data_IF_540705610127
#
_entry.id   IF_540705610127
#
_cell.length_a   1.000
_cell.length_b   1.000
_cell.length_c   1.000
_cell.angle_alpha   90.00
_cell.angle_beta   90.00
_cell.angle_gamma   90.00
#
_symmetry.space_group_name_H-M   'P 1'
#
loop_
_entity.id
_entity.type
_entity.pdbx_description
1 polymer ?
#
# COMPACT_ATOMS: atom_id res chain seq x y z
N UNK A 1 -0.16 -2.27 -17.37
CA UNK A 1 -0.83 -2.97 -16.00
C UNK A 1 -1.92 -3.86 -16.25
N UNK A 2 -2.13 -4.99 -15.53
CA UNK A 2 -2.84 -5.59 -16.42
C UNK A 2 -3.40 -6.19 -14.31
N UNK A 3 -4.86 -5.66 -14.08
CA UNK A 3 -5.35 -5.33 -12.86
C UNK A 3 -6.47 -6.44 -13.36
N UNK A 4 -6.96 -7.13 -12.58
CA UNK A 4 -7.94 -7.98 -12.26
C UNK A 4 -9.06 -8.00 -10.88
N UNK A 5 -10.43 -8.30 -10.99
CA UNK A 5 -11.25 -8.07 -10.06
C UNK A 5 -11.02 -8.96 -8.85
N UNK A 6 -11.17 -8.82 -7.90
CA UNK A 6 -10.91 -9.12 -6.24
C UNK A 6 -11.01 -10.59 -6.55
N UNK A 7 -12.60 -10.98 -7.09
CA UNK A 7 -12.90 -12.38 -7.05
C UNK A 7 -12.30 -13.31 -8.10
N UNK A 8 -11.18 -12.85 -8.55
CA UNK A 8 -10.16 -13.44 -8.72
C UNK A 8 -8.62 -13.92 -8.41
N UNK A 9 -8.73 -13.08 -7.20
CA UNK A 9 -7.87 -13.42 -5.97
C UNK A 9 -8.07 -14.67 -4.74
N UNK A 10 -7.30 -15.81 -5.21
CA UNK A 10 -7.44 -16.95 -4.30
C UNK A 10 -7.13 -16.31 -2.95
N UNK A 11 -5.58 -16.05 -2.97
CA UNK A 11 -5.22 -15.24 -1.19
C UNK A 11 -4.29 -14.35 -1.98
N UNK A 12 -3.77 -13.15 -0.93
CA UNK A 12 -2.68 -12.18 -0.59
C UNK A 12 -1.73 -12.37 0.57
N UNK A 13 -0.54 -12.45 0.25
CA UNK A 13 0.48 -12.66 1.92
C UNK A 13 1.71 -11.60 1.65
N UNK A 14 2.20 -10.50 2.36
CA UNK A 14 3.62 -10.05 2.03
C UNK A 14 4.82 -10.66 2.05
N UNK A 15 5.20 -11.02 1.12
CA UNK A 15 6.70 -11.64 1.10
C UNK A 15 7.93 -10.36 1.57
N UNK A 16 7.66 -8.98 1.91
CA UNK A 16 8.62 -8.10 1.52
C UNK A 16 9.62 -8.33 0.33
N UNK A 17 9.02 -8.52 -0.71
CA UNK A 17 10.01 -8.30 -1.88
C UNK A 17 10.46 -7.31 -2.61
N UNK A 18 9.56 -6.20 -1.66
CA UNK A 18 9.88 -5.24 -2.54
C UNK A 18 9.34 -4.56 -3.69
N UNK A 19 8.64 -5.15 -4.28
CA UNK A 19 8.41 -4.61 -5.90
C UNK A 19 7.35 -3.99 -5.90
N UNK A 20 6.94 -3.87 -4.71
CA UNK A 20 5.62 -2.57 -4.54
C UNK A 20 6.38 -0.95 -4.68
N UNK A 21 7.48 -0.64 -4.96
CA UNK A 21 8.39 0.19 -4.23
C UNK A 21 9.06 0.74 -5.40
N UNK A 22 9.60 -0.22 -6.53
CA UNK A 22 10.00 -0.12 -7.93
C UNK A 22 9.20 0.57 -8.96
N UNK A 23 7.98 -0.05 -9.39
CA UNK A 23 7.61 0.56 -10.59
C UNK A 23 6.48 1.57 -10.72
N UNK A 24 6.06 2.03 -9.36
CA UNK A 24 5.26 2.75 -9.26
C UNK A 24 5.77 4.19 -8.52
N UNK A 25 5.44 5.59 -9.14
CA UNK A 25 5.55 6.61 -8.35
C UNK A 25 4.45 6.77 -7.41
N UNK A 26 4.34 6.74 -5.94
CA UNK A 26 3.87 6.68 -4.68
C UNK A 26 2.76 8.07 -5.19
N UNK A 27 2.13 8.32 -5.42
CA UNK A 27 1.12 9.69 -5.39
C UNK A 27 0.67 9.83 -3.92
N UNK A 28 0.80 11.47 -3.73
CA UNK A 28 0.32 11.86 -1.50
C UNK A 28 -0.70 12.59 -2.09
N UNK A 29 -1.39 12.51 -1.25
CA UNK A 29 -2.60 13.14 -0.62
C UNK A 29 -1.93 14.57 -0.23
N UNK A 30 -2.71 15.93 -0.20
CA UNK A 30 -1.58 17.10 0.27
C UNK A 30 -1.19 16.99 1.60
N UNK A 31 -2.46 16.11 2.78
CA UNK A 31 -2.18 16.02 4.03
C UNK A 31 -1.27 15.08 4.39
N UNK A 32 -0.78 14.49 3.33
CA UNK A 32 0.23 12.89 3.62
C UNK A 32 1.78 13.66 2.95
N UNK A 33 1.64 14.26 2.54
CA UNK A 33 2.57 15.22 1.81
C UNK A 33 2.95 16.01 3.06
N UNK A 34 2.19 16.57 3.23
CA UNK A 34 2.39 17.68 4.55
C UNK A 34 3.26 17.00 5.82
N UNK A 35 2.69 16.16 6.18
CA UNK A 35 3.20 15.10 7.19
C UNK A 35 4.21 14.37 6.96
N UNK A 36 4.68 14.73 6.01
CA UNK A 36 5.86 13.66 5.37
C UNK A 36 7.13 14.58 5.42
N UNK A 37 6.80 15.79 4.81
CA UNK A 37 8.05 16.88 4.97
C UNK A 37 8.21 17.74 5.83
N UNK A 38 6.93 17.52 6.99
CA UNK A 38 7.53 17.74 8.49
C UNK A 38 8.20 17.33 8.87
N UNK A 39 8.13 15.88 8.76
CA UNK A 39 9.12 14.81 9.12
C UNK A 39 10.51 14.76 8.76
N UNK A 40 10.74 14.78 7.87
CA UNK A 40 11.60 14.10 7.02
C UNK A 40 12.20 15.26 5.80
N UNK A 41 11.95 16.68 5.98
CA UNK A 41 12.24 17.37 5.13
C UNK A 41 11.64 17.43 3.67
N UNK A 42 11.80 18.30 3.02
CA UNK A 42 11.13 18.39 1.03
C UNK A 42 11.86 16.91 0.28
N UNK A 43 13.46 16.97 0.75
CA UNK A 43 13.75 16.21 -0.14
C UNK A 43 13.76 15.21 -0.64
N UNK A 44 12.69 14.64 0.37
CA UNK A 44 12.04 12.80 -0.02
C UNK A 44 10.94 12.87 -0.67
N UNK A 45 10.56 14.16 -1.15
CA UNK A 45 9.10 14.38 -2.06
C UNK A 45 9.21 14.94 -3.25
N UNK A 46 8.76 15.03 -4.32
CA UNK A 46 8.50 15.70 -5.58
C UNK A 46 7.52 16.24 -6.21
N UNK A 47 7.35 17.44 -6.68
CA UNK A 47 6.31 17.79 -7.32
C UNK A 47 6.13 17.93 -8.68
N UNK A 48 5.24 16.95 -9.05
CA UNK A 48 5.09 16.72 -10.55
C UNK A 48 3.94 17.64 -11.31
N UNK A 49 4.13 17.46 -12.65
CA UNK A 49 2.53 17.86 -13.11
C UNK A 49 1.37 17.69 -12.51
N UNK A 50 1.46 16.26 -12.40
CA UNK A 50 -0.21 15.30 -11.98
C UNK A 50 -0.03 15.40 -10.80
N UNK A 51 0.68 16.33 -9.75
CA UNK A 51 0.48 15.92 -7.92
C UNK A 51 2.03 15.86 -7.39
N UNK A 52 1.49 15.50 -6.36
CA UNK A 52 2.93 14.96 -5.06
C UNK A 52 3.39 13.68 -4.96
N UNK A 53 4.61 13.42 -4.62
CA UNK A 53 4.99 12.42 -4.82
C UNK A 53 6.08 11.95 -3.44
N UNK A 54 6.26 10.49 -3.41
CA UNK A 54 7.29 10.27 -2.69
C UNK A 54 8.24 10.30 -4.32
N UNK A 55 9.71 10.95 -3.25
CA UNK A 55 11.04 10.95 -4.43
C UNK A 55 11.14 8.90 -4.46
N UNK A 56 11.82 8.83 -5.74
CA UNK A 56 12.84 7.76 -5.87
C UNK A 56 14.14 8.15 -5.56
N UNK A 57 14.93 6.73 -5.45
CA UNK A 57 16.36 7.26 -5.18
C UNK A 57 16.88 5.29 -6.20
N UNK A 58 17.78 5.51 -7.00
CA UNK A 58 17.99 4.10 -8.15
C UNK A 58 16.98 3.35 -8.44
N UNK A 59 16.04 4.14 -8.75
CA UNK A 59 14.42 3.19 -9.03
C UNK A 59 13.76 2.79 -8.00
N UNK A 60 13.87 2.92 -6.92
CA UNK A 60 13.43 2.62 -5.89
C UNK A 60 12.71 3.88 -4.54
N UNK A 61 11.51 3.34 -3.79
CA UNK A 61 11.23 4.35 -3.20
C UNK A 61 12.56 4.63 -1.90
N UNK A 62 12.67 6.50 -2.10
CA UNK A 62 13.71 6.38 -1.25
C UNK A 62 13.65 6.06 0.11
N UNK A 63 12.96 5.39 0.76
CA UNK A 63 12.37 4.36 2.11
C UNK A 63 12.15 3.83 2.33
N UNK A 64 12.89 2.73 1.66
CA UNK A 64 13.00 1.60 1.05
C UNK A 64 14.21 1.13 1.77
N UNK A 65 14.22 0.18 2.01
CA UNK A 65 15.40 -0.22 3.11
C UNK A 65 15.45 -2.22 2.84
N UNK A 66 16.39 -2.91 2.99
CA UNK A 66 17.01 -3.57 3.09
C UNK A 66 17.45 -4.31 4.55
N UNK A 67 16.87 -5.13 5.33
CA UNK A 67 16.88 -5.98 6.22
C UNK A 67 16.30 -7.26 6.66
N UNK A 68 17.87 -8.18 7.18
CA UNK A 68 17.55 -9.36 7.02
C UNK A 68 16.53 -10.25 5.75
N UNK A 69 17.16 -9.76 4.81
CA UNK A 69 16.53 -10.34 3.00
C UNK A 69 15.48 -9.92 2.43
N UNK A 70 14.89 -9.19 3.31
CA UNK A 70 13.32 -8.55 3.27
C UNK A 70 13.64 -6.95 3.31
N UNK A 71 13.03 -6.26 2.02
CA UNK A 71 12.62 -5.40 1.81
C UNK A 71 11.66 -4.38 2.65
N UNK A 72 11.83 -3.41 3.67
CA UNK A 72 11.32 -2.77 4.49
C UNK A 72 10.74 -1.14 3.87
N UNK A 73 9.77 -0.81 4.46
CA UNK A 73 9.45 0.70 4.23
C UNK A 73 9.55 0.98 5.70
N UNK A 74 10.42 2.29 5.47
CA UNK A 74 11.09 3.15 6.44
C UNK A 74 9.66 3.86 7.27
N UNK A 75 9.19 4.29 6.89
CA UNK A 75 8.11 5.04 7.33
C UNK A 75 6.81 4.61 7.60
N UNK A 76 6.68 3.27 8.21
CA UNK A 76 5.45 2.83 8.90
C UNK A 76 4.13 3.52 9.49
N UNK A 77 4.74 4.31 10.05
CA UNK A 77 3.61 4.92 11.12
C UNK A 77 3.21 6.45 9.98
N UNK A 78 3.71 7.08 8.86
CA UNK A 78 3.44 7.53 7.98
C UNK A 78 3.12 7.21 6.36
N UNK A 79 3.12 5.96 6.21
CA UNK A 79 2.75 5.52 5.08
C UNK A 79 1.64 6.04 4.59
N UNK A 80 2.08 6.41 3.28
CA UNK A 80 0.94 6.56 2.08
C UNK A 80 -0.26 5.87 1.95
N UNK A 81 -1.48 5.88 1.74
CA UNK A 81 -2.61 5.34 1.28
C UNK A 81 -2.56 4.42 0.25
N UNK A 82 -1.90 5.19 -0.67
CA UNK A 82 -1.47 4.33 -2.09
C UNK A 82 -0.43 2.98 -2.04
N UNK A 83 0.34 3.03 -1.18
CA UNK A 83 1.35 2.37 -0.17
C UNK A 83 0.50 1.36 0.27
N UNK A 84 -0.42 1.81 1.57
CA UNK A 84 -0.95 0.82 2.42
C UNK A 84 -2.35 -0.17 1.92
N UNK A 85 -3.13 0.16 0.77
CA UNK A 85 -3.84 -0.55 -0.28
C UNK A 85 -3.15 -1.66 -1.07
N UNK A 86 -1.49 -1.48 -1.60
CA UNK A 86 -1.29 -2.53 -2.33
C UNK A 86 -0.88 -3.93 -1.88
N UNK A 87 -1.71 -4.35 -3.02
CA UNK A 87 -1.67 -4.63 -4.54
C UNK A 87 -3.06 -4.16 -4.34
N UNK A 88 -4.18 -3.89 -3.32
CA UNK A 88 -5.65 -3.57 -3.99
C UNK A 88 -5.62 -2.11 -4.46
N UNK A 89 -6.95 -2.12 -5.47
CA UNK A 89 -7.09 -1.18 -5.49
C UNK A 89 -8.84 -0.69 -5.53
N UNK A 90 -9.16 0.29 -4.57
CA UNK A 90 -10.41 0.01 -4.23
C UNK A 90 -11.08 1.49 -4.71
N UNK A 91 -12.48 1.71 -5.29
CA UNK A 91 -12.90 2.87 -5.89
C UNK A 91 -14.39 2.92 -5.42
N UNK A 92 -15.05 4.05 -5.42
CA UNK A 92 -16.46 3.70 -5.47
C UNK A 92 -17.27 3.75 -6.77
N UNK A 93 -16.25 4.08 -7.70
CA UNK A 93 -16.65 3.63 -9.64
C UNK A 93 -15.98 2.43 -10.05
N UNK A 94 -16.64 1.79 -11.21
CA UNK A 94 -15.56 1.21 -11.82
C UNK A 94 -15.10 1.83 -12.37
N UNK A 95 -13.42 1.35 -12.33
CA UNK A 95 -12.68 2.18 -13.43
C UNK A 95 -11.44 1.52 -13.89
N UNK A 96 -11.17 0.05 -14.05
CA UNK A 96 -10.84 -0.67 -14.98
C UNK A 96 -11.86 -2.18 -15.84
N UNK A 97 -12.65 -1.55 -16.15
CA UNK A 97 -14.05 -2.73 -17.06
C UNK A 97 -14.35 -3.53 -16.08
N UNK A 98 -15.08 -4.87 -16.32
CA UNK A 98 -15.73 -5.50 -15.25
C UNK A 98 -16.07 -5.38 -14.01
N UNK A 99 -16.85 -4.59 -14.09
CA UNK A 99 -17.69 -3.83 -13.21
C UNK A 99 -18.21 -4.45 -11.84
N UNK A 100 -18.85 -5.69 -12.68
CA UNK A 100 -19.61 -6.39 -12.01
C UNK A 100 -18.87 -7.53 -11.13
N UNK A 101 -18.10 -8.23 -11.75
CA UNK A 101 -16.97 -8.86 -10.96
C UNK A 101 -16.28 -8.29 -9.62
N UNK A 102 -15.63 -7.27 -9.84
CA UNK A 102 -15.18 -6.21 -9.37
C UNK A 102 -15.96 -5.87 -8.12
N UNK A 103 -17.37 -6.05 -8.14
CA UNK A 103 -18.28 -4.91 -7.49
C UNK A 103 -18.26 -5.80 -5.92
N UNK A 104 -18.36 -5.17 -4.72
CA UNK A 104 -18.40 -5.74 -3.47
C UNK A 104 -19.17 -5.15 -2.98
N UNK A 105 -19.81 -5.41 -1.75
CA UNK A 105 -20.75 -5.07 -1.07
C UNK A 105 -20.45 -4.75 0.63
N UNK A 106 -19.91 -3.28 1.20
CA UNK A 106 -19.09 -3.38 2.26
C UNK A 106 -19.90 -2.40 3.11
N UNK A 107 -20.32 -2.17 4.57
CA UNK A 107 -21.00 -1.49 4.94
C UNK A 107 -22.06 -0.29 4.37
N UNK A 108 -23.00 -1.24 3.94
CA UNK A 108 -24.24 -0.55 3.05
C UNK A 108 -23.47 0.43 1.98
N UNK A 109 -22.33 0.34 1.13
CA UNK A 109 -21.26 0.77 -0.02
C UNK A 109 -21.05 -0.23 -0.98
N UNK A 110 -21.48 0.01 -1.58
CA UNK A 110 -20.92 -0.53 -3.48
C UNK A 110 -19.54 -0.16 -4.09
N UNK A 111 -18.55 -0.93 -3.42
CA UNK A 111 -17.07 -0.20 -4.05
C UNK A 111 -16.87 -1.39 -5.27
N UNK A 112 -16.18 -1.14 -5.59
CA UNK A 112 -15.23 -1.75 -6.98
C UNK A 112 -13.43 -1.96 -6.63
N UNK A 113 -13.52 -3.36 -6.23
CA UNK A 113 -12.26 -3.60 -6.09
C UNK A 113 -11.48 -4.78 -6.99
N UNK A 114 -10.45 -4.23 -6.99
CA UNK A 114 -9.40 -4.63 -7.89
C UNK A 114 -8.04 -5.21 -7.59
N UNK A 115 -7.10 -5.84 -7.91
CA UNK A 115 -5.77 -6.48 -7.47
C UNK A 115 -4.92 -5.98 -8.80
N UNK A 116 -3.54 -5.87 -8.39
CA UNK A 116 -2.38 -5.26 -9.39
C UNK A 116 -1.70 -6.55 -9.41
N UNK A 117 -1.68 -7.20 -10.57
CA UNK A 117 -1.26 -8.92 -10.91
C UNK A 117 0.87 -8.34 -11.53
N UNK A 118 0.82 -7.38 -10.68
CA UNK A 118 2.68 -7.18 -10.69
C UNK A 118 2.74 -7.74 -9.65
N UNK A 119 2.01 -8.02 -7.94
CA UNK A 119 2.62 -8.40 -6.94
C UNK A 119 2.48 -9.39 -7.17
N UNK A 120 4.49 -10.25 -6.69
CA UNK A 120 4.17 -11.44 -7.26
C UNK A 120 3.90 -12.49 -6.09
N UNK A 121 2.97 -12.08 -4.86
CA UNK A 121 2.62 -12.67 -3.95
C UNK A 121 0.67 -12.84 -4.37
N UNK A 122 0.39 -12.46 -4.96
CA UNK A 122 -1.08 -12.68 -5.16
C UNK A 122 -1.24 -13.80 -6.18
N UNK A 123 -1.59 -14.57 -5.18
CA UNK A 123 -2.46 -16.14 -5.87
C UNK A 123 -3.77 -15.66 -6.97
N UNK A 124 -3.86 -16.24 -8.05
CA UNK A 124 -4.99 -16.21 -8.80
C UNK A 124 -5.84 -17.05 -8.27
N UNK A 125 -7.26 -17.48 -8.34
CA UNK A 125 -8.29 -18.68 -8.04
C UNK A 125 -9.56 -17.96 -7.11
N UNK A 126 -10.28 -19.19 -6.39
CA UNK A 126 -11.11 -19.13 -6.09
C UNK A 126 -11.21 -18.12 -4.38
N UNK A 127 -11.28 -16.87 -4.47
CA UNK A 127 -11.13 -16.50 -3.00
C UNK A 127 -11.32 -17.65 -2.03
N UNK A 128 -10.44 -17.55 -1.10
CA UNK A 128 -10.43 -18.65 0.14
C UNK A 128 -11.02 -17.70 0.88
N UNK A 129 -11.45 -18.49 2.24
CA UNK A 129 -11.89 -18.03 3.47
C UNK A 129 -11.06 -17.43 4.20
N UNK A 130 -10.21 -17.12 4.25
CA UNK A 130 -9.18 -16.87 4.95
C UNK A 130 -9.28 -15.09 4.22
N UNK A 131 -9.11 -14.92 2.60
CA UNK A 131 -9.01 -13.97 2.15
C UNK A 131 -10.23 -12.77 2.04
N UNK A 132 -11.52 -13.52 1.89
CA UNK A 132 -12.74 -12.66 2.37
C UNK A 132 -13.43 -12.55 3.63
N UNK A 133 -12.71 -13.38 4.97
CA UNK A 133 -13.15 -12.53 5.86
C UNK A 133 -11.87 -12.05 6.69
N UNK A 134 -10.89 -11.74 6.75
CA UNK A 134 -9.91 -11.40 7.10
C UNK A 134 -8.91 -10.14 6.56
N UNK A 135 -8.39 -10.83 4.83
CA UNK A 135 -7.38 -9.83 4.30
C UNK A 135 -8.18 -8.84 3.39
N UNK A 136 -9.40 -9.39 2.71
CA UNK A 136 -10.27 -8.21 1.90
C UNK A 136 -10.94 -7.06 3.16
N UNK A 137 -11.62 -7.41 4.07
CA UNK A 137 -12.35 -6.61 4.98
C UNK A 137 -11.26 -5.80 5.70
N UNK A 138 -9.87 -5.92 5.74
CA UNK A 138 -9.07 -5.16 5.85
C UNK A 138 -8.05 -3.65 5.27
N UNK A 139 -8.24 -4.24 3.74
CA UNK A 139 -8.15 -3.44 2.72
C UNK A 139 -8.79 -2.30 2.98
N UNK A 140 -10.40 -2.94 2.69
CA UNK A 140 -11.52 -2.07 2.46
C UNK A 140 -11.47 -1.10 3.97
N UNK A 141 -11.37 -1.77 4.91
CA UNK A 141 -11.20 -0.81 6.39
C UNK A 141 -10.46 0.46 6.06
N UNK A 142 -9.17 0.33 5.57
CA UNK A 142 -7.83 0.81 5.87
C UNK A 142 -8.76 2.27 4.44
N UNK A 143 -9.23 1.37 3.53
CA UNK A 143 -9.71 2.52 2.28
C UNK A 143 -10.81 3.25 2.78
N UNK A 144 -10.97 3.15 3.99
CA UNK A 144 -12.80 3.72 3.94
C UNK A 144 -12.26 4.68 5.68
N UNK A 145 -11.11 4.46 6.11
CA UNK A 145 -10.48 4.99 7.16
C UNK A 145 -10.87 4.50 8.32
N UNK A 146 -11.58 3.19 8.69
CA UNK A 146 -12.56 2.34 9.48
C UNK A 146 -11.79 1.84 10.53
N UNK A 147 -10.20 0.91 9.79
CA UNK A 147 -9.60 0.27 10.57
C UNK A 147 -8.19 0.97 11.11
N UNK A 148 -8.34 0.72 12.36
CA UNK A 148 -6.80 1.71 13.25
C UNK A 148 -5.70 0.79 12.93
N UNK A 149 -5.63 -0.49 13.03
CA UNK A 149 -3.94 -0.87 12.48
C UNK A 149 -4.16 -2.46 11.39
N UNK A 150 -2.67 -2.08 10.38
CA UNK A 150 -2.50 -3.08 9.31
C UNK A 150 -2.13 -4.06 9.63
N UNK A 151 -2.84 -5.37 9.48
CA UNK A 151 -1.71 -6.70 10.09
C UNK A 151 -1.38 -7.54 8.60
N UNK A 152 -2.30 -7.37 7.07
CA UNK A 152 -2.01 -7.99 6.12
C UNK A 152 -1.37 -7.25 5.26
N UNK A 153 -1.12 -5.97 5.42
CA UNK A 153 -0.67 -4.81 4.57
C UNK A 153 0.65 -4.95 4.52
N UNK A 154 1.69 -4.25 3.62
CA UNK A 154 2.89 -4.32 3.02
C UNK A 154 3.86 -4.57 4.87
N UNK A 155 4.64 -5.33 4.59
CA UNK A 155 5.59 -5.74 5.70
C UNK A 155 6.26 -4.86 6.84
N UNK A 156 6.03 -4.92 8.10
CA UNK A 156 6.40 -3.98 8.82
C UNK A 156 7.77 -4.32 9.31
N UNK A 157 8.79 -3.71 9.94
CA UNK A 157 9.93 -4.31 10.86
C UNK A 157 9.38 -5.03 11.68
N UNK A 158 9.36 -5.76 12.22
CA UNK A 158 9.50 -6.50 13.35
C UNK A 158 10.09 -5.67 14.75
N UNK A 159 9.62 -5.82 15.73
CA UNK A 159 9.83 -4.38 16.90
C UNK A 159 11.35 -5.22 17.14
N UNK A 160 12.44 -5.89 16.51
CA UNK A 160 13.41 -6.32 17.12
C UNK A 160 14.20 -4.56 17.54
N UNK A 161 14.86 -4.37 19.01
CA UNK A 161 15.17 -3.33 19.62
C UNK A 161 16.54 -1.69 18.67
N UNK A 162 16.58 -2.33 17.30
CA UNK A 162 17.16 -1.94 16.47
C UNK A 162 17.17 -0.48 16.13
N UNK A 163 17.68 0.49 16.31
CA UNK A 163 17.35 1.69 16.07
C UNK A 163 16.96 1.75 14.18
N UNK A 164 15.90 2.22 13.97
CA UNK A 164 15.04 2.28 12.46
C UNK A 164 16.21 3.43 11.78
N UNK A 165 16.69 3.34 10.49
CA UNK A 165 17.72 4.13 10.01
C UNK A 165 17.22 5.29 9.65
N UNK A 166 15.47 5.73 9.30
CA UNK A 166 14.80 7.50 9.31
C UNK A 166 14.70 7.43 10.66
N UNK A 167 14.91 7.11 12.43
CA UNK A 167 14.63 7.88 13.32
C UNK A 167 14.70 8.89 12.81
N UNK A 168 13.73 10.02 12.86
CA UNK A 168 14.05 11.43 13.25
C UNK A 168 15.44 11.66 14.40
N UNK A 169 16.76 12.39 14.16
CA UNK A 169 16.65 13.24 15.06
C UNK A 169 15.84 13.98 15.17
N UNK A 170 15.57 13.98 17.07
CA UNK A 170 14.50 14.74 17.28
C UNK A 170 15.72 16.21 17.72
N UNK A 171 15.66 17.08 16.57
CA UNK A 171 16.29 18.57 16.84
C UNK A 171 15.55 19.37 17.85
N UNK A 172 16.19 19.50 18.82
CA UNK A 172 15.80 20.19 20.05
C UNK A 172 15.97 21.23 20.03
#
# INVERSE_FOLDING_TARGET
MKVIPWNQVETWRCCGCGECCRPYTVPLSAWEWTRITQAYGLSVTEIGIDGLFLKKKQGRCIFQYMQGGKWLCGIQNLKPLACKLWPFKIFRKPKYGRAEEASLESGGRKLFVYADSLCPMLKLGEPTEEFLKNILPEFIGISLSTYGEQHYSTMRAERTGQRHPFASSRVI
#
